data_IF_697374257460
#
_entry.id   IF_697374257460
#
_cell.length_a   1.000
_cell.length_b   1.000
_cell.length_c   1.000
_cell.angle_alpha   90.00
_cell.angle_beta   90.00
_cell.angle_gamma   90.00
#
_symmetry.space_group_name_H-M   'P 1'
#
loop_
_entity.id
_entity.type
_entity.pdbx_description
1 polymer ?
#
# COMPACT_ATOMS: atom_id res chain seq x y z
N UNK A 1 -46.26 -35.66 -33.57
CA UNK A 1 -45.89 -34.21 -34.42
C UNK A 1 -46.61 -32.59 -33.18
N UNK A 2 -44.99 -32.81 -32.70
CA UNK A 2 -44.80 -31.26 -32.15
C UNK A 2 -45.80 -31.30 -30.59
N UNK A 3 -44.92 -31.64 -29.17
CA UNK A 3 -44.87 -31.11 -28.33
C UNK A 3 -44.59 -30.05 -27.59
N UNK A 4 -45.33 -28.83 -27.48
CA UNK A 4 -44.68 -27.59 -26.87
C UNK A 4 -44.51 -27.42 -25.61
N UNK A 5 -43.34 -27.04 -25.26
CA UNK A 5 -43.16 -27.16 -24.05
C UNK A 5 -42.61 -25.50 -23.76
N UNK A 6 -43.07 -24.71 -22.50
CA UNK A 6 -42.72 -23.23 -22.19
C UNK A 6 -41.43 -23.50 -21.56
N UNK A 7 -40.80 -23.14 -21.73
CA UNK A 7 -39.67 -22.61 -21.06
C UNK A 7 -39.98 -21.41 -20.18
N UNK A 8 -39.61 -21.50 -18.93
CA UNK A 8 -39.61 -20.62 -17.57
C UNK A 8 -38.63 -19.79 -17.66
N UNK A 9 -38.44 -18.86 -17.45
CA UNK A 9 -37.54 -17.34 -16.90
C UNK A 9 -37.08 -18.42 -15.75
N UNK A 10 -35.69 -18.64 -16.20
CA UNK A 10 -35.03 -18.48 -14.84
C UNK A 10 -33.82 -17.08 -15.02
N UNK A 11 -33.81 -16.42 -13.78
CA UNK A 11 -32.96 -15.62 -13.28
C UNK A 11 -31.36 -16.07 -13.15
N UNK A 12 -30.08 -15.36 -14.09
CA UNK A 12 -29.09 -15.77 -13.78
C UNK A 12 -28.94 -15.12 -12.46
N UNK A 13 -28.64 -15.94 -12.15
CA UNK A 13 -27.86 -15.66 -10.18
C UNK A 13 -26.31 -14.94 -10.82
N UNK A 14 -25.93 -13.71 -10.35
CA UNK A 14 -24.90 -13.17 -10.55
C UNK A 14 -23.73 -14.12 -9.67
N UNK A 15 -23.02 -14.73 -9.98
CA UNK A 15 -21.74 -15.40 -9.41
C UNK A 15 -20.46 -14.53 -9.51
N UNK A 16 -19.77 -14.31 -8.11
CA UNK A 16 -19.06 -13.04 -8.14
C UNK A 16 -17.36 -13.48 -8.65
N UNK A 17 -17.01 -15.16 -8.69
CA UNK A 17 -15.77 -15.88 -8.89
C UNK A 17 -15.76 -15.90 -10.43
N UNK A 18 -15.62 -15.28 -11.29
CA UNK A 18 -14.60 -15.00 -12.51
C UNK A 18 -13.38 -14.03 -11.81
N UNK A 19 -12.13 -15.14 -11.81
CA UNK A 19 -10.78 -14.46 -11.73
C UNK A 19 -10.37 -13.99 -13.41
N UNK A 20 -11.04 -12.86 -13.54
CA UNK A 20 -10.34 -11.95 -14.71
C UNK A 20 -9.17 -12.29 -14.90
N UNK A 21 -8.60 -13.03 -15.96
CA UNK A 21 -7.51 -13.10 -16.66
C UNK A 21 -7.34 -12.04 -17.63
N UNK A 22 -5.58 -11.67 -16.92
CA UNK A 22 -5.15 -10.59 -17.97
C UNK A 22 -6.40 -8.88 -18.30
N UNK A 23 -6.17 -8.27 -17.33
CA UNK A 23 -6.76 -6.76 -17.74
C UNK A 23 -5.40 -6.67 -18.45
N UNK A 24 -5.65 -6.43 -19.76
CA UNK A 24 -4.67 -5.60 -20.56
C UNK A 24 -4.41 -4.13 -20.17
N UNK A 25 -2.64 -4.12 -19.89
CA UNK A 25 -2.30 -2.62 -19.89
C UNK A 25 -2.93 -1.89 -21.07
N UNK A 26 -3.82 -0.60 -21.03
CA UNK A 26 -3.62 0.21 -22.05
C UNK A 26 -2.23 0.57 -22.33
N UNK A 27 -1.69 0.59 -23.43
CA UNK A 27 -0.59 0.62 -24.15
C UNK A 27 -0.33 2.14 -23.59
N UNK A 28 0.75 2.28 -22.25
CA UNK A 28 1.61 3.15 -22.01
C UNK A 28 0.36 3.55 -20.73
N UNK A 29 0.44 3.06 -19.78
CA UNK A 29 -0.30 3.08 -18.67
C UNK A 29 -0.14 1.96 -17.35
N UNK A 30 0.71 2.38 -16.36
CA UNK A 30 0.97 1.80 -15.24
C UNK A 30 0.31 1.42 -13.89
N UNK A 31 -1.46 2.27 -14.36
CA UNK A 31 -2.08 1.98 -13.79
C UNK A 31 -3.48 1.25 -13.14
N UNK A 32 -3.53 0.68 -12.47
CA UNK A 32 -4.85 -0.25 -12.62
C UNK A 32 -5.60 -0.14 -11.69
N UNK A 33 -6.64 0.47 -11.18
CA UNK A 33 -7.68 0.96 -10.29
C UNK A 33 -8.31 -0.32 -9.84
N UNK A 34 -8.62 -0.80 -8.51
CA UNK A 34 -9.61 -1.94 -8.08
C UNK A 34 -11.02 -1.84 -8.61
N UNK A 35 -11.88 -1.91 -9.74
CA UNK A 35 -12.90 -1.55 -9.96
C UNK A 35 -13.16 -1.07 -11.71
N UNK A 36 -11.98 -0.33 -12.01
CA UNK A 36 -12.07 -0.15 -13.43
C UNK A 36 -12.77 1.43 -13.46
N UNK A 37 -12.38 1.98 -12.22
CA UNK A 37 -12.22 3.74 -12.14
C UNK A 37 -11.41 4.37 -13.11
N UNK A 38 -11.99 5.68 -14.10
CA UNK A 38 -10.96 6.92 -14.23
C UNK A 38 -9.45 6.97 -12.88
N UNK A 39 -8.45 7.11 -13.66
CA UNK A 39 -6.95 7.61 -13.27
C UNK A 39 -7.08 9.34 -12.81
N UNK A 40 -6.92 9.21 -11.67
CA UNK A 40 -6.62 11.04 -11.48
C UNK A 40 -5.59 11.92 -12.06
N UNK A 41 -5.56 12.95 -12.28
CA UNK A 41 -4.42 13.42 -13.09
C UNK A 41 -3.36 13.66 -12.22
N UNK A 42 -3.34 13.64 -10.98
CA UNK A 42 -1.97 12.98 -10.09
C UNK A 42 -1.14 11.46 -10.55
N UNK A 43 -2.22 10.44 -10.07
CA UNK A 43 -2.03 9.33 -10.62
C UNK A 43 -1.06 9.06 -11.93
N UNK A 44 -2.17 9.92 -13.31
CA UNK A 44 -1.58 9.99 -14.47
C UNK A 44 -0.15 10.40 -14.47
N UNK A 45 0.32 11.63 -13.61
CA UNK A 45 1.73 11.72 -13.68
C UNK A 45 2.50 10.57 -13.08
N UNK A 46 2.39 9.88 -11.98
CA UNK A 46 2.96 8.96 -11.53
C UNK A 46 3.12 7.86 -12.73
N UNK A 47 2.00 7.58 -13.27
CA UNK A 47 2.10 6.65 -14.23
C UNK A 47 3.33 6.70 -15.12
N UNK A 48 3.20 8.09 -16.19
CA UNK A 48 3.96 8.53 -16.73
C UNK A 48 5.47 8.77 -16.31
N UNK A 49 5.40 8.91 -15.17
CA UNK A 49 7.12 8.97 -14.57
C UNK A 49 7.13 7.72 -14.57
N UNK A 50 6.67 6.46 -14.02
CA UNK A 50 7.18 5.38 -14.49
C UNK A 50 7.40 4.76 -15.18
N UNK A 51 7.02 5.36 -16.33
CA UNK A 51 7.19 4.59 -17.92
C UNK A 51 8.63 5.65 -18.35
N UNK A 52 8.29 6.37 -17.96
CA UNK A 52 9.74 7.18 -18.52
C UNK A 52 11.20 6.42 -17.81
N UNK A 53 11.31 6.08 -16.43
CA UNK A 53 11.86 5.06 -16.16
C UNK A 53 12.20 3.67 -16.51
N UNK A 54 11.03 3.13 -17.05
CA UNK A 54 11.49 2.30 -17.97
C UNK A 54 11.85 2.33 -19.32
N UNK A 55 11.77 3.34 -19.86
CA UNK A 55 12.32 3.47 -21.21
C UNK A 55 14.22 4.12 -20.89
N UNK A 56 14.40 4.06 -19.74
CA UNK A 56 15.76 5.27 -19.41
C UNK A 56 16.56 4.32 -18.89
N UNK A 57 15.89 3.05 -17.91
CA UNK A 57 16.99 2.72 -16.85
C UNK A 57 17.31 0.95 -17.61
N UNK A 58 18.45 0.69 -16.66
CA UNK A 58 18.70 -0.98 -16.66
C UNK A 58 17.43 -2.09 -15.91
N UNK A 59 16.34 -0.93 -15.17
CA UNK A 59 14.97 -1.71 -14.70
C UNK A 59 14.02 -2.00 -15.39
N UNK A 60 14.26 -1.87 -16.34
CA UNK A 60 13.07 -2.06 -17.38
C UNK A 60 12.44 -3.60 -17.67
N UNK A 61 13.13 -4.35 -17.52
CA UNK A 61 13.21 -5.92 -17.38
C UNK A 61 12.06 -5.75 -15.71
N UNK A 62 12.37 -5.06 -14.68
CA UNK A 62 11.45 -5.59 -13.71
C UNK A 62 10.60 -4.45 -13.99
N UNK A 63 10.26 -3.48 -14.12
CA UNK A 63 9.71 -2.48 -14.01
C UNK A 63 8.69 -2.53 -15.18
N UNK A 64 8.27 -3.65 -15.96
CA UNK A 64 7.46 -3.93 -17.46
C UNK A 64 6.03 -4.81 -16.79
N UNK A 65 6.46 -5.42 -15.59
CA UNK A 65 5.20 -5.99 -15.22
C UNK A 65 4.78 -5.99 -14.18
N UNK A 66 5.36 -4.71 -13.27
CA UNK A 66 5.00 -3.76 -12.23
C UNK A 66 3.59 -2.91 -12.58
N UNK A 67 2.95 -2.41 -11.53
CA UNK A 67 1.91 -1.79 -11.82
C UNK A 67 1.48 -1.48 -10.84
N UNK A 68 0.88 0.17 -10.48
CA UNK A 68 0.58 1.10 -9.13
C UNK A 68 -0.96 0.62 -9.43
N UNK A 69 -1.82 0.80 -7.95
CA UNK A 69 -3.13 0.56 -7.64
C UNK A 69 -3.53 2.22 -7.46
N UNK A 70 -3.13 2.83 -6.97
CA UNK A 70 -3.65 3.71 -6.56
C UNK A 70 -2.39 5.23 -6.01
N UNK A 71 -1.95 6.42 -5.96
CA UNK A 71 -1.33 7.43 -5.54
C UNK A 71 -2.10 8.54 -4.86
N UNK A 72 -1.77 8.59 -3.86
CA UNK A 72 -1.95 9.95 -2.42
C UNK A 72 -0.79 11.01 -2.34
N UNK A 73 -1.15 12.35 -2.77
CA UNK A 73 -0.57 13.48 -2.11
C UNK A 73 -0.78 13.71 -0.81
N UNK A 74 0.13 13.77 0.26
CA UNK A 74 -0.36 14.07 1.56
C UNK A 74 0.37 15.71 2.12
N UNK A 75 0.13 16.79 2.63
CA UNK A 75 0.47 17.54 2.85
C UNK A 75 0.88 17.46 4.24
N UNK A 76 2.40 17.73 4.81
CA UNK A 76 2.62 17.46 5.84
C UNK A 76 3.43 18.44 6.10
N UNK A 77 2.98 19.34 7.18
CA UNK A 77 4.26 20.36 7.74
C UNK A 77 4.74 21.13 6.94
N UNK A 78 3.86 21.88 5.87
CA UNK A 78 4.61 22.63 4.65
C UNK A 78 5.25 21.80 3.66
N UNK A 79 5.29 20.49 3.68
CA UNK A 79 6.49 19.95 2.70
C UNK A 79 5.68 18.61 2.55
N UNK A 80 5.67 18.50 0.89
CA UNK A 80 4.48 17.44 0.16
C UNK A 80 5.11 15.80 0.05
N UNK A 81 3.94 14.98 0.66
CA UNK A 81 5.03 13.67 0.27
C UNK A 81 3.96 13.27 -0.64
N UNK A 82 4.15 11.76 -1.34
CA UNK A 82 3.72 10.86 -2.14
C UNK A 82 3.41 9.67 -1.58
N UNK A 83 2.48 9.50 -1.73
CA UNK A 83 2.27 7.34 -1.20
C UNK A 83 1.47 7.01 -2.22
N UNK A 84 2.43 5.96 -2.72
CA UNK A 84 2.41 5.17 -4.00
C UNK A 84 1.64 3.68 -3.17
N UNK A 85 0.61 3.44 -3.94
CA UNK A 85 0.11 2.31 -3.46
C UNK A 85 0.24 0.93 -4.26
N UNK A 86 0.37 -0.09 -3.58
CA UNK A 86 1.29 -1.28 -4.77
C UNK A 86 0.57 -2.58 -4.07
N UNK A 87 0.05 -3.15 -5.56
CA UNK A 87 -0.93 -4.55 -5.40
C UNK A 87 0.18 -5.39 -4.67
N UNK A 88 -0.85 -5.95 -3.38
CA UNK A 88 0.33 -6.95 -2.07
C UNK A 88 0.64 -7.92 -2.92
N UNK A 89 0.63 -8.53 -4.13
CA UNK A 89 1.44 -9.87 -4.27
C UNK A 89 3.00 -9.29 -5.49
N UNK A 90 2.82 -8.01 -5.46
CA UNK A 90 4.04 -7.18 -6.41
C UNK A 90 4.94 -6.51 -5.86
N UNK A 91 4.18 -6.31 -4.09
CA UNK A 91 5.29 -5.64 -3.10
C UNK A 91 6.16 -6.14 -2.82
N UNK A 92 6.81 -7.39 -3.06
CA UNK A 92 8.04 -8.30 -2.78
C UNK A 92 9.26 -7.71 -4.13
N UNK A 93 8.34 -7.83 -5.35
CA UNK A 93 9.52 -7.18 -6.44
C UNK A 93 9.56 -5.92 -6.49
N UNK A 94 8.13 -4.66 -5.70
CA UNK A 94 8.95 -3.90 -5.48
C UNK A 94 10.29 -3.40 -4.67
N UNK A 95 10.05 -3.98 -3.69
CA UNK A 95 11.28 -3.94 -2.55
C UNK A 95 12.28 -4.30 -2.83
N UNK A 96 13.04 -5.31 -3.93
CA UNK A 96 14.20 -5.35 -4.25
C UNK A 96 14.65 -4.13 -4.78
N UNK A 97 13.63 -3.58 -6.13
CA UNK A 97 14.03 -2.40 -6.77
C UNK A 97 13.76 -0.85 -5.98
N UNK A 98 12.90 -0.85 -4.63
CA UNK A 98 12.55 0.40 -4.22
C UNK A 98 13.51 1.25 -3.98
N UNK A 99 14.90 0.75 -3.13
CA UNK A 99 15.93 1.91 -3.10
C UNK A 99 16.11 2.90 -3.93
N UNK A 100 16.23 2.39 -5.23
CA UNK A 100 16.39 2.86 -6.81
C UNK A 100 15.46 3.63 -6.90
N UNK A 101 14.28 3.20 -7.35
CA UNK A 101 13.14 3.62 -7.72
C UNK A 101 13.08 4.84 -6.76
N UNK A 102 12.55 4.78 -5.79
CA UNK A 102 12.25 6.19 -4.73
C UNK A 102 13.38 6.94 -5.05
N UNK A 103 14.76 6.91 -5.34
CA UNK A 103 15.41 8.18 -5.22
C UNK A 103 15.36 8.61 -7.23
N UNK A 104 14.62 7.92 -7.68
CA UNK A 104 14.57 8.21 -9.68
C UNK A 104 13.36 8.97 -9.45
N UNK A 105 12.16 8.60 -8.33
CA UNK A 105 11.11 9.28 -8.05
C UNK A 105 11.26 10.83 -7.42
N UNK A 106 12.14 10.64 -5.99
CA UNK A 106 12.45 11.90 -5.48
C UNK A 106 12.88 12.88 -6.64
N UNK A 107 13.54 12.58 -7.70
CA UNK A 107 14.69 13.73 -8.24
C UNK A 107 13.09 14.25 -9.28
N UNK A 108 12.55 13.63 -9.98
CA UNK A 108 11.37 14.11 -10.68
C UNK A 108 10.40 15.27 -10.31
N UNK A 109 10.10 14.28 -8.72
CA UNK A 109 8.92 14.86 -7.59
C UNK A 109 10.09 16.56 -6.85
N UNK A 110 10.74 16.86 -7.19
CA UNK A 110 11.39 18.15 -6.49
C UNK A 110 11.92 18.08 -5.21
N UNK A 111 12.41 16.76 -5.17
CA UNK A 111 12.85 16.21 -3.36
C UNK A 111 11.78 15.53 -2.80
N UNK A 112 10.33 15.27 -3.31
CA UNK A 112 9.28 15.12 -1.72
C UNK A 112 9.70 14.07 -1.69
N UNK A 113 9.66 13.67 -0.80
CA UNK A 113 9.58 12.05 -0.08
C UNK A 113 7.97 11.49 -0.72
N UNK A 114 8.92 10.30 -1.55
CA UNK A 114 7.64 9.31 -1.90
C UNK A 114 7.96 8.00 -0.99
N UNK A 115 6.83 7.03 -0.80
CA UNK A 115 6.57 6.03 0.24
C UNK A 115 6.16 5.01 -0.63
N UNK A 116 6.41 3.60 -0.46
CA UNK A 116 5.28 3.06 -0.80
C UNK A 116 4.35 1.84 -0.04
N UNK A 117 3.34 1.89 -0.08
CA UNK A 117 2.47 1.27 0.73
C UNK A 117 1.90 0.20 0.39
N UNK A 118 1.95 -1.10 0.54
CA UNK A 118 0.99 -2.34 0.17
C UNK A 118 -0.46 -2.16 0.43
N UNK A 119 -1.68 -1.77 -0.54
CA UNK A 119 -2.94 -2.02 -0.75
C UNK A 119 -3.25 -3.43 -0.12
N UNK A 120 -3.65 -3.16 1.10
CA UNK A 120 -4.40 -3.90 2.22
C UNK A 120 -5.93 -3.76 2.40
N UNK A 121 -6.53 -4.67 2.72
CA UNK A 121 -8.26 -4.64 2.38
C UNK A 121 -8.18 -5.26 4.05
N UNK A 122 -8.76 -3.86 4.81
CA UNK A 122 -9.24 -4.48 6.05
C UNK A 122 -10.67 -5.05 6.13
N UNK A 123 -10.84 -6.40 6.81
CA UNK A 123 -12.26 -6.84 6.79
C UNK A 123 -12.85 -6.52 7.98
N UNK A 124 -14.16 -6.14 8.93
CA UNK A 124 -14.79 -6.00 9.66
C UNK A 124 -14.47 -7.21 10.94
N UNK A 125 -14.70 -6.73 11.88
CA UNK A 125 -14.71 -7.83 12.91
C UNK A 125 -16.04 -8.60 12.89
N UNK A 126 -15.83 -9.80 12.58
CA UNK A 126 -17.89 -10.51 12.74
C UNK A 126 -18.15 -10.14 14.13
N UNK A 127 -19.49 -9.01 14.05
CA UNK A 127 -19.85 -9.40 15.31
C UNK A 127 -21.20 -10.33 15.54
N UNK A 128 -21.91 -10.44 16.47
CA UNK A 128 -22.80 -11.40 16.79
C UNK A 128 -24.13 -10.57 16.02
N UNK A 129 -23.91 -9.49 15.65
CA UNK A 129 -25.28 -8.59 14.43
C UNK A 129 -24.80 -8.59 13.27
N UNK A 130 -23.76 -9.19 12.91
CA UNK A 130 -22.96 -8.99 11.35
C UNK A 130 -24.65 -9.00 10.47
N UNK A 131 -24.81 -8.54 9.54
CA UNK A 131 -25.92 -8.37 8.28
C UNK A 131 -25.72 -8.95 7.71
N UNK A 132 -24.12 -9.47 7.41
CA UNK A 132 -23.41 -10.18 6.26
C UNK A 132 -23.27 -11.18 6.84
N UNK A 133 -23.99 -12.45 6.67
CA UNK A 133 -22.77 -13.47 7.34
C UNK A 133 -22.15 -14.33 6.68
N UNK A 134 -20.87 -14.04 6.94
CA UNK A 134 -19.47 -14.26 6.11
C UNK A 134 -19.33 -16.18 6.45
N UNK A 135 -19.27 -17.11 5.17
CA UNK A 135 -19.85 -17.81 5.22
C UNK A 135 -18.47 -18.91 5.64
N UNK A 136 -16.91 -18.30 4.99
CA UNK A 136 -15.96 -18.12 5.55
C UNK A 136 -15.03 -17.28 6.73
N UNK A 137 -14.17 -18.23 7.76
CA UNK A 137 -13.73 -17.90 8.59
C UNK A 137 -12.88 -16.75 8.05
N UNK A 138 -12.69 -15.56 8.89
CA UNK A 138 -11.99 -14.20 8.28
C UNK A 138 -10.41 -14.50 8.65
N UNK A 139 -9.82 -13.98 7.78
CA UNK A 139 -8.60 -14.43 7.41
C UNK A 139 -7.52 -13.34 8.54
N UNK A 140 -6.47 -14.03 9.38
CA UNK A 140 -5.72 -13.24 9.63
C UNK A 140 -4.82 -12.10 9.65
N UNK A 141 -4.53 -12.16 8.60
CA UNK A 141 -3.92 -11.04 7.40
C UNK A 141 -4.85 -9.80 7.09
N UNK A 142 -6.35 -10.09 7.07
CA UNK A 142 -6.91 -9.08 7.01
C UNK A 142 -7.37 -8.27 8.43
N UNK A 143 -7.11 -8.65 9.72
CA UNK A 143 -7.00 -8.12 10.70
C UNK A 143 -6.46 -6.49 10.53
N UNK A 144 -7.34 -5.18 11.34
CA UNK A 144 -6.57 -4.68 11.70
C UNK A 144 -5.58 -4.07 12.08
N UNK A 145 -5.11 -4.66 13.35
CA UNK A 145 -3.80 -5.07 13.86
C UNK A 145 -2.76 -5.74 13.03
N UNK A 146 -2.98 -6.76 12.07
CA UNK A 146 -1.93 -7.28 11.43
C UNK A 146 -1.77 -5.83 10.27
N UNK A 147 -2.60 -5.51 10.00
CA UNK A 147 -2.33 -4.61 8.37
C UNK A 147 -2.14 -3.19 9.06
N UNK A 148 -2.04 -2.98 10.62
CA UNK A 148 -1.54 -1.63 10.55
C UNK A 148 -0.08 -2.11 11.51
N UNK A 149 -0.05 -3.29 11.39
CA UNK A 149 1.89 -3.49 12.11
C UNK A 149 2.61 -3.73 10.52
N UNK A 150 1.57 -4.41 9.16
CA UNK A 150 2.41 -4.52 7.82
C UNK A 150 2.48 -3.11 6.91
N UNK A 151 1.27 -2.08 8.11
CA UNK A 151 1.56 -0.91 7.06
C UNK A 151 3.18 -0.57 7.50
N UNK A 152 3.13 -0.17 8.72
CA UNK A 152 4.13 0.38 9.57
C UNK A 152 5.93 -0.43 8.84
N UNK A 153 5.67 -1.59 8.35
CA UNK A 153 7.01 -2.45 7.91
C UNK A 153 7.32 -1.70 6.25
N UNK A 154 6.13 -1.14 5.72
CA UNK A 154 6.06 -0.92 4.50
C UNK A 154 7.09 0.35 4.41
N UNK A 155 6.35 1.33 5.16
CA UNK A 155 7.02 2.94 5.59
C UNK A 155 8.26 3.08 5.65
N UNK A 156 8.98 1.92 6.34
CA UNK A 156 9.77 2.34 6.92
C UNK A 156 11.35 1.43 6.57
N UNK A 157 10.68 0.36 4.84
CA UNK A 157 11.78 0.04 4.43
C UNK A 157 12.42 1.08 3.73
N UNK A 158 14.09 1.01 3.27
CA UNK A 158 14.43 -0.56 3.82
C UNK A 158 15.21 -0.82 5.04
N UNK A 159 14.81 0.03 6.17
CA UNK A 159 14.85 -0.09 7.27
C UNK A 159 13.89 -1.27 7.76
N UNK A 160 14.47 -1.99 8.62
CA UNK A 160 13.92 -3.34 9.58
C UNK A 160 13.61 -2.81 11.02
N UNK A 161 12.69 -3.09 11.61
CA UNK A 161 11.89 -2.85 12.83
C UNK A 161 12.77 -3.69 13.28
N UNK A 162 13.34 -3.30 14.41
CA UNK A 162 13.84 -4.36 15.36
C UNK A 162 13.49 -4.65 16.55
N UNK A 163 12.62 -3.47 17.05
CA UNK A 163 11.82 -3.57 18.30
C UNK A 163 10.18 -2.48 17.89
N UNK A 164 9.35 -2.86 18.94
CA UNK A 164 8.39 -2.32 19.26
C UNK A 164 7.45 -2.58 20.76
N UNK A 165 7.96 -0.80 20.88
CA UNK A 165 7.14 -0.45 22.26
C UNK A 165 5.84 0.28 22.34
N UNK A 166 4.95 -0.05 23.35
CA UNK A 166 3.67 0.87 23.23
C UNK A 166 3.64 1.50 24.96
N UNK A 167 3.76 3.07 24.92
CA UNK A 167 3.86 3.90 25.99
C UNK A 167 2.33 4.21 26.34
N UNK A 168 1.83 3.54 27.25
CA UNK A 168 -0.28 4.46 27.65
C UNK A 168 0.11 5.44 28.53
N UNK A 169 0.33 6.39 28.17
CA UNK A 169 0.14 7.74 28.94
C UNK A 169 -0.73 7.91 30.21
N UNK A 170 -0.78 8.82 30.80
CA UNK A 170 -1.99 8.52 31.81
C UNK A 170 -3.31 9.17 31.30
N UNK A 171 -3.26 10.21 30.25
CA UNK A 171 -4.20 10.24 29.95
C UNK A 171 -5.55 9.13 28.75
N UNK A 172 -4.62 8.01 29.02
CA UNK A 172 -5.00 6.95 27.83
C UNK A 172 -4.18 6.74 26.61
N UNK A 173 -4.12 7.96 26.14
CA UNK A 173 -3.67 7.81 24.83
C UNK A 173 -2.33 6.89 24.50
N UNK A 174 -2.16 6.12 23.38
CA UNK A 174 -1.04 5.27 23.16
C UNK A 174 -0.01 5.59 22.17
N UNK A 175 1.42 5.83 22.62
CA UNK A 175 2.41 6.02 21.55
C UNK A 175 3.14 4.50 21.74
N UNK A 176 3.08 4.60 20.29
CA UNK A 176 3.77 3.65 19.52
C UNK A 176 5.49 4.03 19.36
N UNK A 177 6.42 3.83 20.22
CA UNK A 177 7.69 3.75 20.03
C UNK A 177 8.22 2.50 19.25
N UNK A 178 9.02 2.90 17.90
CA UNK A 178 9.22 2.11 16.58
C UNK A 178 10.87 2.04 16.96
N UNK A 179 11.84 0.76 17.13
CA UNK A 179 12.96 1.13 17.12
C UNK A 179 13.33 0.28 15.77
N UNK A 180 14.48 1.21 15.48
CA UNK A 180 14.92 0.95 13.96
C UNK A 180 16.38 0.51 13.92
N UNK A 181 16.81 0.06 13.09
CA UNK A 181 18.08 -1.06 12.79
C UNK A 181 18.96 0.54 12.76
N UNK A 182 20.23 0.81 13.36
CA UNK A 182 20.99 1.59 13.63
C UNK A 182 22.12 1.89 12.03
N UNK A 183 21.93 0.26 11.41
CA UNK A 183 22.90 0.38 10.09
C UNK A 183 22.36 1.55 9.20
N UNK A 184 21.23 1.81 9.06
CA UNK A 184 20.18 2.59 8.05
C UNK A 184 20.09 3.77 8.85
N UNK A 185 20.55 4.27 9.83
CA UNK A 185 20.00 5.95 10.33
C UNK A 185 20.43 6.67 9.40
N UNK A 186 21.29 7.00 8.84
CA UNK A 186 22.07 8.11 7.96
C UNK A 186 21.00 8.48 6.63
N UNK A 187 20.54 6.90 6.15
CA UNK A 187 19.69 6.83 5.21
C UNK A 187 17.78 7.29 5.43
N UNK A 188 17.84 7.15 6.32
CA UNK A 188 16.14 7.35 7.25
C UNK A 188 15.71 8.30 7.92
N UNK A 189 16.72 8.72 8.55
CA UNK A 189 16.73 10.04 9.72
C UNK A 189 15.79 11.18 9.20
N UNK A 190 16.07 11.39 8.00
CA UNK A 190 15.70 12.51 7.41
C UNK A 190 14.00 12.53 6.86
N UNK A 191 13.61 11.12 6.77
CA UNK A 191 11.88 10.66 6.49
C UNK A 191 11.19 10.14 7.62
N UNK A 192 11.77 10.18 8.62
CA UNK A 192 11.00 9.90 10.13
C UNK A 192 9.79 10.45 10.08
N UNK A 193 10.08 12.02 10.01
CA UNK A 193 9.03 12.62 10.65
C UNK A 193 7.72 12.46 9.69
N UNK A 194 8.41 12.25 8.44
CA UNK A 194 7.26 11.92 7.15
C UNK A 194 6.50 10.45 7.36
N UNK A 195 6.91 9.77 7.91
CA UNK A 195 6.64 8.23 8.28
C UNK A 195 5.55 8.32 9.22
N UNK A 196 5.68 9.13 10.67
CA UNK A 196 4.88 9.41 11.39
C UNK A 196 3.75 10.14 11.48
N UNK A 197 3.47 11.03 10.23
CA UNK A 197 2.52 12.14 10.00
C UNK A 197 1.80 11.00 9.09
N UNK A 198 2.49 10.07 8.08
CA UNK A 198 1.51 9.11 7.17
C UNK A 198 1.12 8.52 8.10
N UNK A 199 1.56 7.59 8.69
CA UNK A 199 1.14 6.65 9.80
C UNK A 199 -0.02 6.85 10.70
N UNK A 200 -0.14 8.20 10.85
CA UNK A 200 -1.12 9.31 11.72
C UNK A 200 -2.26 9.03 10.89
N UNK A 201 -1.82 10.08 9.74
CA UNK A 201 -3.38 10.06 8.49
C UNK A 201 -3.94 8.60 7.89
N UNK A 202 -3.10 7.43 7.98
CA UNK A 202 -3.59 6.59 7.69
C UNK A 202 -4.41 5.56 8.70
N UNK A 203 -3.65 5.73 9.74
CA UNK A 203 -4.26 5.07 10.88
C UNK A 203 -4.75 5.20 11.85
N UNK A 204 -4.90 6.96 12.18
CA UNK A 204 -5.38 7.61 13.37
C UNK A 204 -4.14 7.36 14.81
N UNK A 205 -3.28 6.56 14.32
CA UNK A 205 -2.29 6.29 15.95
C UNK A 205 -1.36 7.10 15.79
N UNK A 206 -0.89 7.72 16.53
CA UNK A 206 0.64 7.89 17.24
C UNK A 206 1.56 7.23 17.25
N UNK A 207 3.48 7.33 16.30
CA UNK A 207 4.71 6.57 16.16
C UNK A 207 5.52 7.58 15.99
N UNK A 208 6.46 7.44 16.85
CA UNK A 208 8.02 7.88 17.41
C UNK A 208 8.88 6.78 17.16
N UNK A 209 9.65 7.41 15.96
CA UNK A 209 10.66 6.43 15.63
C UNK A 209 12.16 6.77 16.46
N UNK A 210 12.68 5.57 16.83
CA UNK A 210 13.69 5.80 18.02
C UNK A 210 14.94 4.52 17.15
N UNK A 211 16.42 5.36 17.08
CA UNK A 211 17.27 4.47 16.79
C UNK A 211 18.32 3.85 18.42
N UNK A 212 17.86 2.47 18.77
CA UNK A 212 18.76 1.71 20.13
C UNK A 212 19.99 1.66 19.55
N UNK A 213 20.61 2.11 20.89
CA UNK A 213 22.18 2.04 20.91
C UNK A 213 22.31 1.23 20.91
N UNK A 214 23.46 0.18 20.79
CA UNK A 214 23.35 -1.33 21.19
C UNK A 214 24.44 -1.43 22.48
N UNK A 215 23.21 -2.26 23.48
CA UNK A 215 23.99 -2.49 24.74
C UNK A 215 25.50 -2.98 24.81
N UNK A 216 26.06 -2.00 25.35
CA UNK A 216 27.70 -2.46 25.72
C UNK A 216 27.59 -3.20 26.55
#
# INVERSE_FOLDING_TARGET
>A
VEVTVGSSSGCALNDPFTLSHGKMFASGAKILKPGGAEPDAFETAISQALLELEMNSDLKAQLRELYITKAKEIELNGKKSIIIYVPIPQLKLFQKIQTRLVRELEKKFSGKHVVFCGERKILPKPTRKTRTKNKQKRPRSRTLTAVYDAILEDLVFPAEIVGKRIRVKLDGSQLIKVHLDKNQQTNIEHKVDTFASVYKKLTGREVSFEFPEPYL
#
